data_IF_366362619954
#
_entry.id   IF_366362619954
#
_cell.length_a   1.000
_cell.length_b   1.000
_cell.length_c   1.000
_cell.angle_alpha   90.00
_cell.angle_beta   90.00
_cell.angle_gamma   90.00
#
_symmetry.space_group_name_H-M   'P 1'
#
loop_
_entity.id
_entity.type
_entity.pdbx_description
1 polymer ?
#
# COMPACT_ATOMS: atom_id res chain seq x y z
N UNK A 1 -17.86 -7.34 -7.58
CA UNK A 1 -16.97 -6.37 -6.72
C UNK A 1 -15.35 -6.49 -7.34
N UNK A 2 -14.49 -6.01 -7.70
CA UNK A 2 -13.10 -6.29 -7.80
C UNK A 2 -12.43 -6.54 -6.10
N UNK A 3 -12.93 -7.08 -5.72
CA UNK A 3 -11.73 -7.64 -4.96
C UNK A 3 -9.84 -7.68 -5.04
N UNK A 4 -9.99 -7.16 -6.10
CA UNK A 4 -8.34 -7.53 -6.22
C UNK A 4 -8.36 -5.80 -6.75
N UNK A 5 -6.99 -5.77 -6.17
CA UNK A 5 -6.08 -4.05 -5.88
C UNK A 5 -5.09 -4.55 -6.65
N UNK A 6 -3.84 -4.15 -7.28
CA UNK A 6 -3.23 -3.76 -7.54
C UNK A 6 -2.60 -2.16 -7.67
N UNK A 7 -1.44 -1.84 -7.17
CA UNK A 7 -0.52 -0.40 -7.66
C UNK A 7 0.83 -0.91 -7.53
N UNK A 8 1.45 0.28 -8.13
CA UNK A 8 2.97 0.69 -8.31
C UNK A 8 3.58 1.01 -6.94
N UNK A 9 4.83 0.62 -6.44
CA UNK A 9 5.46 1.26 -5.90
C UNK A 9 6.71 1.24 -6.04
N UNK A 10 7.55 2.29 -5.59
CA UNK A 10 8.58 2.28 -5.50
C UNK A 10 9.51 2.86 -4.40
N UNK A 11 11.18 2.01 -4.29
CA UNK A 11 11.81 2.58 -3.43
C UNK A 11 13.30 2.69 -3.36
N UNK A 12 13.62 4.33 -3.62
CA UNK A 12 15.06 4.88 -4.50
C UNK A 12 14.82 4.48 -5.70
N UNK A 13 15.81 3.27 -6.18
CA UNK A 13 16.08 3.18 -7.66
C UNK A 13 14.52 2.18 -8.28
N UNK A 14 14.37 1.52 -7.23
CA UNK A 14 13.78 0.00 -7.40
C UNK A 14 12.19 0.23 -7.55
N UNK A 15 11.79 -0.57 -8.39
CA UNK A 15 10.27 -0.77 -8.59
C UNK A 15 9.84 -2.27 -8.69
N UNK A 16 8.47 -1.90 -7.61
CA UNK A 16 7.72 -2.85 -7.75
C UNK A 16 6.21 -2.59 -7.51
N UNK A 17 5.50 -3.53 -7.48
CA UNK A 17 3.83 -3.54 -7.68
C UNK A 17 3.42 -4.34 -5.79
N UNK A 18 2.16 -3.94 -5.38
CA UNK A 18 1.41 -4.68 -4.62
C UNK A 18 0.29 -5.21 -5.18
N UNK A 19 0.31 -6.31 -4.90
CA UNK A 19 -1.09 -7.36 -5.46
C UNK A 19 -2.03 -7.66 -4.29
N UNK A 20 -2.78 -6.72 -3.93
CA UNK A 20 -3.73 -7.29 -3.10
C UNK A 20 -5.02 -8.17 -3.61
N UNK A 21 -5.50 -9.18 -2.65
CA UNK A 21 -6.12 -10.15 -3.29
C UNK A 21 -7.43 -10.03 -1.77
N UNK A 22 -8.71 -9.30 -1.95
CA UNK A 22 -9.99 -9.22 -0.64
C UNK A 22 -10.60 -10.75 -0.46
N UNK A 23 -10.50 -11.48 -1.52
CA UNK A 23 -10.58 -12.89 -1.43
C UNK A 23 -10.41 -13.51 -0.11
N UNK A 24 -8.54 -13.62 -0.54
CA UNK A 24 -7.94 -14.28 0.47
C UNK A 24 -7.61 -13.34 1.81
N UNK A 25 -8.10 -12.16 1.39
CA UNK A 25 -7.08 -10.57 2.39
C UNK A 25 -5.91 -10.53 3.03
N UNK A 26 -4.96 -10.70 1.80
CA UNK A 26 -3.58 -11.01 1.43
C UNK A 26 -3.05 -9.75 0.66
N UNK A 27 -2.31 -9.65 0.75
CA UNK A 27 -1.27 -8.69 0.00
C UNK A 27 0.17 -9.55 -0.64
N UNK A 28 0.79 -9.47 -1.85
CA UNK A 28 2.01 -9.49 -2.17
C UNK A 28 2.72 -8.64 -2.98
N UNK A 29 3.99 -8.51 -2.30
CA UNK A 29 4.36 -7.06 -2.44
C UNK A 29 5.54 -7.84 -3.66
N UNK A 30 6.06 -7.33 -4.53
CA UNK A 30 6.93 -8.12 -5.92
C UNK A 30 7.44 -6.77 -5.39
N UNK A 31 8.97 -6.51 -5.31
CA UNK A 31 10.07 -5.63 -5.65
C UNK A 31 11.26 -6.02 -5.57
N UNK A 32 12.23 -5.85 -5.96
CA UNK A 32 13.55 -6.67 -6.43
C UNK A 32 14.65 -5.70 -5.29
N UNK A 33 13.80 -5.45 -4.00
CA UNK A 33 14.47 -4.98 -2.99
C UNK A 33 14.37 -5.43 -1.28
N UNK A 34 15.02 -6.23 -1.34
CA UNK A 34 14.55 -7.24 0.36
C UNK A 34 13.93 -6.43 1.17
N UNK A 35 15.13 -5.52 1.48
CA UNK A 35 14.50 -4.45 2.81
C UNK A 35 12.84 -3.22 2.51
N UNK A 36 12.68 -3.00 1.14
CA UNK A 36 11.72 -2.29 0.69
C UNK A 36 10.41 -3.76 1.04
N UNK A 37 10.67 -4.89 0.89
CA UNK A 37 9.65 -6.20 0.71
C UNK A 37 9.30 -6.45 2.15
N UNK A 38 10.04 -6.05 2.83
CA UNK A 38 10.22 -6.65 4.69
C UNK A 38 9.39 -5.60 5.54
N UNK A 39 9.79 -4.35 5.43
CA UNK A 39 9.35 -3.24 5.56
C UNK A 39 7.84 -3.00 4.83
N UNK A 40 7.52 -3.35 3.92
CA UNK A 40 6.25 -3.20 3.01
C UNK A 40 5.24 -4.57 3.64
N UNK A 41 5.19 -5.84 3.68
CA UNK A 41 5.18 -6.83 4.16
C UNK A 41 4.64 -6.57 5.79
N UNK A 42 5.45 -6.33 6.46
CA UNK A 42 5.89 -5.99 7.82
C UNK A 42 5.01 -4.97 8.33
N UNK A 43 4.63 -3.66 7.54
CA UNK A 43 3.61 -2.81 7.74
C UNK A 43 2.25 -3.20 7.12
N UNK A 44 2.29 -4.02 6.20
CA UNK A 44 0.64 -4.49 6.07
C UNK A 44 0.30 -5.77 6.55
N UNK A 45 1.35 -6.31 8.01
CA UNK A 45 0.92 -7.53 8.96
C UNK A 45 0.24 -6.73 10.19
N UNK A 46 0.61 -5.42 10.03
CA UNK A 46 0.19 -4.60 11.66
C UNK A 46 -1.23 -3.67 11.43
N UNK A 47 -2.15 -3.57 12.65
CA UNK A 47 -3.07 -2.83 12.54
C UNK A 47 -2.54 -1.15 12.68
N UNK A 48 -3.10 -0.25 11.86
CA UNK A 48 -2.53 0.87 11.86
C UNK A 48 -3.48 2.04 12.31
N UNK A 49 -3.44 2.82 13.10
CA UNK A 49 -4.48 4.24 13.88
C UNK A 49 -4.08 5.11 12.94
N UNK A 50 -5.23 5.43 12.06
CA UNK A 50 -5.35 6.03 10.93
C UNK A 50 -6.60 7.60 11.31
N UNK A 51 -5.61 8.86 11.16
CA UNK A 51 -6.73 9.92 11.10
C UNK A 51 -7.29 10.38 10.36
N UNK A 52 -8.57 9.90 10.04
CA UNK A 52 -9.41 9.95 9.28
C UNK A 52 -10.40 11.22 8.92
N UNK A 53 -10.30 12.21 7.98
CA UNK A 53 -10.94 13.34 7.86
C UNK A 53 -12.72 13.22 7.65
N UNK A 54 -13.46 13.70 8.10
CA UNK A 54 -14.78 13.64 8.26
C UNK A 54 -14.93 15.09 7.67
N UNK A 55 -16.73 15.22 7.75
CA UNK A 55 -17.45 16.63 7.14
C UNK A 55 -16.28 17.79 7.22
N UNK A 56 -15.45 18.06 8.22
CA UNK A 56 -15.07 19.58 8.65
C UNK A 56 -13.58 18.93 8.50
N UNK A 57 -12.78 19.88 8.30
CA UNK A 57 -11.04 20.75 8.15
C UNK A 57 -10.73 20.18 9.20
N UNK A 58 -11.26 20.21 10.29
CA UNK A 58 -10.78 19.92 11.92
C UNK A 58 -11.29 18.45 12.41
N UNK A 59 -12.50 17.65 11.91
CA UNK A 59 -12.95 16.46 12.29
C UNK A 59 -11.87 15.49 11.86
N UNK A 60 -10.90 14.82 12.36
CA UNK A 60 -10.28 13.61 12.21
C UNK A 60 -10.59 12.82 13.67
N UNK A 61 -10.56 11.62 13.48
CA UNK A 61 -11.43 10.65 14.20
C UNK A 61 -9.92 9.61 14.01
N UNK A 62 -8.95 9.26 14.88
CA UNK A 62 -8.74 7.93 14.86
C UNK A 62 -8.94 6.95 14.65
N UNK A 63 -8.84 5.97 13.63
CA UNK A 63 -9.50 4.75 13.38
C UNK A 63 -8.69 3.69 12.83
N UNK A 64 -8.88 2.65 13.82
CA UNK A 64 -8.02 1.61 13.72
C UNK A 64 -8.61 1.04 11.67
N UNK A 65 -7.44 0.47 11.52
CA UNK A 65 -7.53 0.45 9.85
C UNK A 65 -6.48 -0.64 10.10
N UNK A 66 -7.40 -1.77 9.51
CA UNK A 66 -6.54 -3.16 8.99
C UNK A 66 -6.42 -3.23 7.33
N UNK A 67 -5.08 -3.10 7.35
CA UNK A 67 -4.92 -3.13 5.88
C UNK A 67 -5.23 -4.68 4.52
N UNK A 68 -5.27 -5.32 5.99
CA UNK A 68 -5.84 -6.01 4.45
C UNK A 68 -7.40 -7.01 4.84
N UNK A 69 -8.29 -6.04 5.78
CA UNK A 69 -9.40 -6.57 5.87
C UNK A 69 -10.42 -6.21 4.26
N UNK A 70 -10.41 -5.29 3.74
CA UNK A 70 -10.83 -4.27 2.37
C UNK A 70 -9.99 -3.80 1.41
N UNK A 71 -10.63 -3.62 0.48
CA UNK A 71 -10.15 -2.51 -0.47
C UNK A 71 -9.70 -1.55 -0.29
N UNK A 72 -10.78 -0.62 0.85
CA UNK A 72 -10.71 0.82 0.94
C UNK A 72 -9.92 0.73 2.57
N UNK A 73 -9.98 0.06 3.30
CA UNK A 73 -9.02 0.02 4.37
C UNK A 73 -7.45 0.10 3.68
N UNK A 74 -7.52 -1.26 2.50
CA UNK A 74 -5.68 -1.26 2.04
C UNK A 74 -5.23 0.31 1.46
N UNK A 75 -5.91 0.74 1.06
CA UNK A 75 -6.10 1.74 0.41
C UNK A 75 -5.67 2.90 1.22
N UNK A 76 -5.85 2.67 2.69
CA UNK A 76 -6.13 4.14 2.96
C UNK A 76 -4.78 3.91 4.12
N UNK A 77 -4.16 2.60 4.45
CA UNK A 77 -3.33 2.32 4.54
C UNK A 77 -2.36 2.43 3.74
N UNK A 78 -1.96 2.59 2.50
CA UNK A 78 -0.93 2.80 1.21
C UNK A 78 -0.85 4.29 1.32
N UNK A 79 -1.88 5.14 2.12
CA UNK A 79 -1.53 6.46 1.77
C UNK A 79 -0.30 6.95 3.31
N UNK A 80 -0.06 6.04 4.11
CA UNK A 80 0.62 5.92 5.31
C UNK A 80 2.01 5.38 5.01
N UNK A 81 2.24 4.58 3.97
CA UNK A 81 3.28 3.20 4.02
C UNK A 81 4.77 4.18 3.34
N UNK A 82 4.73 5.33 3.20
CA UNK A 82 5.89 5.95 3.09
C UNK A 82 6.29 6.41 4.29
N UNK A 83 5.28 7.27 5.14
CA UNK A 83 5.89 7.42 6.53
C UNK A 83 6.90 6.77 7.40
N UNK A 84 6.73 5.31 7.50
CA UNK A 84 6.70 4.18 8.31
C UNK A 84 7.89 3.93 7.66
N UNK A 85 7.85 3.30 6.26
CA UNK A 85 8.61 2.66 5.50
C UNK A 85 9.72 3.03 4.62
N UNK A 86 9.58 4.36 4.25
CA UNK A 86 10.22 5.38 2.84
C UNK A 86 10.17 4.46 1.37
N UNK A 87 9.03 3.63 1.22
CA UNK A 87 8.01 3.06 0.04
C UNK A 87 7.11 3.70 -0.16
N UNK A 88 7.19 4.60 -1.73
CA UNK A 88 6.44 5.51 -2.13
C UNK A 88 5.61 4.69 -3.26
N UNK A 89 4.65 4.98 -3.27
CA UNK A 89 3.25 4.15 -3.41
C UNK A 89 3.00 5.30 -5.01
N UNK A 90 2.88 4.87 -5.80
CA UNK A 90 3.07 5.49 -7.56
C UNK A 90 1.41 5.48 -8.21
N UNK A 91 0.56 5.92 -7.70
CA UNK A 91 -0.63 6.22 -7.96
C UNK A 91 -1.27 6.20 -9.69
N UNK A 92 -0.49 7.04 -10.31
CA UNK A 92 -0.38 7.38 -11.57
C UNK A 92 0.61 6.79 -12.28
N UNK A 93 1.13 5.57 -11.94
CA UNK A 93 2.27 4.30 -12.61
C UNK A 93 1.39 2.96 -13.06
N UNK A 94 1.35 2.57 -14.20
CA UNK A 94 0.47 1.30 -14.65
C UNK A 94 1.31 0.04 -13.89
N UNK A 95 0.24 -0.84 -13.35
CA UNK A 95 1.29 -1.97 -12.59
C UNK A 95 2.02 -2.93 -13.92
N UNK A 96 1.35 -2.85 -14.85
CA UNK A 96 1.61 -3.76 -15.82
C UNK A 96 3.25 -2.84 -16.98
N UNK A 97 3.28 -1.47 -16.34
CA UNK A 97 4.29 -0.95 -16.88
C UNK A 97 5.77 -1.31 -15.82
N UNK A 98 5.56 -0.97 -14.70
CA UNK A 98 6.30 -1.60 -13.09
C UNK A 98 6.78 -3.10 -13.90
N UNK A 99 5.79 -3.90 -13.97
CA UNK A 99 6.37 -5.52 -13.91
C UNK A 99 7.18 -5.37 -15.38
N UNK A 100 6.76 -4.67 -16.55
CA UNK A 100 7.82 -4.72 -17.22
C UNK A 100 9.50 -4.40 -17.06
N UNK A 101 9.17 -3.42 -16.24
CA UNK A 101 10.34 -2.35 -16.04
C UNK A 101 10.74 -2.06 -14.54
N UNK A 102 11.18 -2.87 -13.91
CA UNK A 102 11.00 -2.81 -12.24
C UNK A 102 12.54 -2.15 -11.54
N UNK A 103 13.18 -1.10 -12.40
CA UNK A 103 13.62 -0.12 -11.88
C UNK A 103 13.94 0.98 -13.13
N UNK A 104 14.24 1.78 -12.53
CA UNK A 104 14.60 3.33 -12.85
C UNK A 104 16.17 3.34 -14.11
#
# INVERSE_FOLDING_TARGET
>A
MENKFSVAISFGKDLGWIDYDGESKSATVNINNDEAKSLTEKYLGEKHSINVPHETLMDFTPEEIDPLADVESFKLALTRLWNETKVHVDWSRPVDYVRKNPHY
#
